data_IF_835950292691
#
_entry.id   IF_835950292691
#
_cell.length_a   1.000
_cell.length_b   1.000
_cell.length_c   1.000
_cell.angle_alpha   90.00
_cell.angle_beta   90.00
_cell.angle_gamma   90.00
#
_symmetry.space_group_name_H-M   'P 1'
#
loop_
_entity.id
_entity.type
_entity.pdbx_description
1 polymer ?
#
# COMPACT_ATOMS: atom_id res chain seq x y z
N UNK A 1 0.65 41.94 5.05
CA UNK A 1 -0.12 42.04 6.62
C UNK A 1 -1.43 41.50 6.28
N UNK A 2 -1.90 40.93 5.48
CA UNK A 2 -2.86 40.12 5.52
C UNK A 2 -2.96 38.58 5.62
N UNK A 3 -1.74 37.73 5.96
CA UNK A 3 -1.70 36.39 6.09
C UNK A 3 -1.59 36.02 7.34
N UNK A 4 -1.37 37.49 8.34
CA UNK A 4 -1.36 36.96 9.64
C UNK A 4 -3.17 36.99 10.33
N UNK A 5 -3.71 38.49 9.98
CA UNK A 5 -5.41 38.62 10.02
C UNK A 5 -6.08 37.29 9.57
N UNK A 6 -5.53 36.73 8.29
CA UNK A 6 -6.58 35.51 7.69
C UNK A 6 -5.95 34.24 8.38
N UNK A 7 -4.88 34.00 8.74
CA UNK A 7 -4.41 32.99 9.65
C UNK A 7 -5.06 32.75 11.21
N UNK A 8 -5.15 34.40 11.67
CA UNK A 8 -5.98 34.12 12.97
C UNK A 8 -7.65 33.88 13.16
N UNK A 9 -8.11 34.82 11.75
CA UNK A 9 -9.68 34.61 11.77
C UNK A 9 -9.36 33.00 11.38
N UNK A 10 -8.81 32.14 10.71
CA UNK A 10 -8.65 30.67 10.80
C UNK A 10 -8.70 29.90 12.17
N UNK A 11 -7.69 30.32 12.50
CA UNK A 11 -7.70 29.55 14.14
C UNK A 11 -8.99 29.57 14.61
N UNK A 12 -9.81 30.88 14.70
CA UNK A 12 -10.85 31.20 15.42
C UNK A 12 -11.68 30.62 15.35
N UNK A 13 -11.94 29.59 13.71
CA UNK A 13 -13.18 29.44 13.33
C UNK A 13 -12.61 27.91 13.43
N UNK A 14 -11.56 27.65 13.32
CA UNK A 14 -11.37 26.36 13.65
C UNK A 14 -10.91 25.65 15.58
N UNK A 15 -11.33 26.69 16.33
CA UNK A 15 -11.12 26.15 17.71
C UNK A 15 -9.65 26.04 17.63
N UNK A 16 -8.07 26.58 16.86
CA UNK A 16 -7.41 26.44 16.85
C UNK A 16 -6.88 25.08 16.42
N UNK A 17 -7.52 24.50 15.70
CA UNK A 17 -6.96 23.08 15.42
C UNK A 17 -6.10 23.81 14.28
N UNK A 18 -4.73 22.59 14.21
CA UNK A 18 -3.66 22.96 12.64
C UNK A 18 -4.40 22.21 11.08
N UNK A 19 -4.68 23.13 10.35
CA UNK A 19 -5.04 21.97 9.42
C UNK A 19 -3.78 21.23 8.80
N UNK A 20 -2.42 21.83 8.62
CA UNK A 20 -1.18 21.31 8.43
C UNK A 20 -0.87 20.23 9.96
N UNK A 21 -0.89 19.02 9.22
CA UNK A 21 -0.19 17.92 10.52
C UNK A 21 0.67 17.46 10.11
N UNK A 22 1.76 17.61 10.42
CA UNK A 22 3.08 17.22 9.62
C UNK A 22 3.02 15.47 10.53
N UNK A 23 3.37 14.52 9.49
CA UNK A 23 3.43 13.08 10.45
C UNK A 23 5.01 12.80 10.57
N UNK A 24 4.76 11.26 11.02
CA UNK A 24 6.14 11.03 10.82
C UNK A 24 6.78 10.82 9.62
N UNK A 25 6.07 10.12 8.48
CA UNK A 25 6.29 10.32 7.15
C UNK A 25 5.89 11.04 6.63
N UNK A 26 6.48 11.76 5.19
CA UNK A 26 5.46 12.87 4.55
C UNK A 26 4.15 12.40 3.86
N UNK A 27 3.87 10.80 3.68
CA UNK A 27 3.21 10.58 3.10
C UNK A 27 1.96 10.60 4.06
N UNK A 28 1.69 10.42 5.40
CA UNK A 28 1.15 10.51 6.52
C UNK A 28 1.07 12.09 6.61
N UNK A 29 1.47 12.74 6.45
CA UNK A 29 1.53 14.05 6.49
C UNK A 29 0.46 14.77 5.38
N UNK A 30 0.42 14.33 3.93
CA UNK A 30 -0.71 14.59 3.33
C UNK A 30 -2.28 14.24 3.48
N UNK A 31 -2.10 12.67 3.63
CA UNK A 31 -3.35 12.33 4.00
C UNK A 31 -3.81 12.78 5.40
N UNK A 32 -3.38 13.33 6.80
CA UNK A 32 -4.07 13.52 7.91
C UNK A 32 -3.59 15.34 7.96
N UNK A 33 -3.37 15.90 6.69
CA UNK A 33 -3.65 17.09 6.31
C UNK A 33 -4.78 17.10 5.28
N UNK A 34 -4.99 16.48 4.47
CA UNK A 34 -6.72 16.41 3.68
C UNK A 34 -7.67 16.31 4.79
N UNK A 35 -7.80 14.89 5.42
CA UNK A 35 -8.84 14.78 6.52
C UNK A 35 -9.02 16.16 7.76
N UNK A 36 -7.76 16.61 7.91
CA UNK A 36 -7.77 17.72 9.29
C UNK A 36 -8.87 18.97 8.04
N UNK A 37 -8.43 19.52 6.85
CA UNK A 37 -9.21 19.90 6.30
C UNK A 37 -10.84 19.66 5.59
N UNK A 38 -11.30 18.65 5.52
CA UNK A 38 -12.13 17.84 5.63
C UNK A 38 -13.10 17.89 6.71
N UNK A 39 -12.23 18.08 7.76
CA UNK A 39 -12.75 18.02 9.28
C UNK A 39 -13.32 19.39 9.21
N UNK A 40 -12.48 20.67 8.90
CA UNK A 40 -12.77 21.89 8.82
C UNK A 40 -13.50 22.48 7.56
N UNK A 41 -14.30 21.86 7.14
CA UNK A 41 -14.68 21.84 6.14
C UNK A 41 -16.01 23.09 5.70
N UNK A 42 -17.03 22.90 7.00
CA UNK A 42 -17.47 24.42 7.09
C UNK A 42 -17.46 25.07 7.60
N UNK A 43 -16.29 25.14 8.71
CA UNK A 43 -15.77 26.25 9.39
C UNK A 43 -15.19 27.26 8.27
N UNK A 44 -14.36 26.20 7.31
CA UNK A 44 -13.67 26.97 6.13
C UNK A 44 -14.68 27.97 5.22
N UNK A 45 -15.22 27.46 4.57
CA UNK A 45 -16.74 27.70 4.64
C UNK A 45 -17.49 29.08 4.77
N UNK A 46 -17.46 28.90 5.95
CA UNK A 46 -17.72 30.27 6.80
C UNK A 46 -16.87 31.66 6.80
N UNK A 47 -15.67 31.26 7.25
CA UNK A 47 -14.24 31.65 7.01
C UNK A 47 -14.35 32.93 5.33
N UNK A 48 -14.74 32.17 4.61
CA UNK A 48 -14.28 32.53 3.47
C UNK A 48 -15.62 33.49 2.63
N UNK A 49 -16.76 32.79 2.94
CA UNK A 49 -18.19 33.17 2.05
C UNK A 49 -18.25 34.73 2.48
N UNK A 50 -17.96 35.16 3.57
CA UNK A 50 -18.27 36.58 3.92
C UNK A 50 -17.06 37.79 3.13
N UNK A 51 -15.87 36.68 2.36
CA UNK A 51 -14.74 37.41 1.40
C UNK A 51 -15.46 37.12 -0.11
N UNK A 52 -16.14 36.55 -0.63
CA UNK A 52 -17.14 36.43 -1.61
C UNK A 52 -18.33 37.57 -1.60
N UNK A 53 -18.86 37.96 -0.39
CA UNK A 53 -19.92 39.00 -0.47
C UNK A 53 -19.17 40.91 -0.72
N UNK A 54 -18.22 40.55 -0.04
CA UNK A 54 -17.44 41.40 0.22
C UNK A 54 -16.10 42.09 -1.03
N UNK A 55 -16.14 41.68 -2.30
CA UNK A 55 -15.45 41.66 -3.34
C UNK A 55 -14.87 43.19 -3.67
N UNK A 56 -15.94 44.03 -3.41
CA UNK A 56 -15.24 45.50 -3.62
C UNK A 56 -14.29 45.87 -2.55
N UNK A 57 -13.85 45.08 -1.16
CA UNK A 57 -12.84 45.55 -0.69
C UNK A 57 -11.66 44.85 -0.67
N UNK A 58 -11.08 44.17 -1.65
CA UNK A 58 -9.97 42.97 -1.71
C UNK A 58 -10.26 43.09 -3.37
N UNK A 59 -10.30 43.78 -4.30
CA UNK A 59 -10.37 43.45 -5.76
C UNK A 59 -9.29 42.95 -6.25
N UNK A 60 -8.22 43.98 -5.47
CA UNK A 60 -6.91 43.80 -5.88
C UNK A 60 -6.11 42.55 -5.48
N UNK A 61 -6.57 41.96 -4.81
CA UNK A 61 -6.15 40.68 -4.16
C UNK A 61 -6.12 39.22 -4.88
N UNK A 62 -5.27 38.81 -6.27
CA UNK A 62 -5.76 38.15 -7.27
C UNK A 62 -5.77 36.60 -6.33
N UNK A 63 -4.46 36.29 -5.17
CA UNK A 63 -4.57 35.37 -4.83
C UNK A 63 -5.88 34.91 -3.63
N UNK A 64 -5.91 36.12 -2.59
CA UNK A 64 -7.74 35.67 -1.93
C UNK A 64 -8.67 35.19 -2.97
N UNK A 65 -9.03 35.84 -4.25
CA UNK A 65 -9.88 35.42 -4.54
C UNK A 65 -9.69 34.25 -4.95
N UNK A 66 -8.73 33.65 -5.49
CA UNK A 66 -8.50 31.95 -5.51
C UNK A 66 -9.07 31.30 -4.72
N UNK A 67 -8.35 31.18 -3.64
CA UNK A 67 -8.64 30.49 -2.14
C UNK A 67 -9.78 31.09 -2.42
N UNK A 68 -10.57 31.37 -2.01
CA UNK A 68 -12.27 31.67 -2.27
C UNK A 68 -12.63 30.77 -2.44
N UNK A 69 -12.22 30.94 -4.13
CA UNK A 69 -13.26 30.16 -5.32
C UNK A 69 -13.14 29.01 -5.00
N UNK A 70 -11.73 28.31 -4.46
CA UNK A 70 -11.51 27.31 -4.52
C UNK A 70 -12.22 26.04 -2.86
N UNK A 71 -12.41 27.19 -1.75
CA UNK A 71 -12.55 27.07 -0.72
C UNK A 71 -14.13 26.32 -0.91
N UNK A 72 -14.88 27.05 -1.47
CA UNK A 72 -16.54 27.37 -1.74
C UNK A 72 -16.66 26.65 -2.93
N UNK A 73 -15.93 25.97 -4.10
CA UNK A 73 -16.19 24.86 -5.12
C UNK A 73 -16.56 23.78 -4.13
N UNK A 74 -17.44 23.10 -4.35
CA UNK A 74 -18.61 21.78 -4.00
C UNK A 74 -17.29 20.63 -4.89
N UNK A 75 -16.90 20.50 -5.95
CA UNK A 75 -15.45 20.11 -6.94
C UNK A 75 -14.51 19.55 -6.42
N UNK A 76 -14.23 20.58 -5.25
CA UNK A 76 -13.12 20.36 -4.11
C UNK A 76 -13.13 19.71 -3.25
N UNK A 77 -14.04 19.91 -2.67
CA UNK A 77 -14.28 18.76 -1.31
C UNK A 77 -14.78 17.25 -1.95
N UNK A 78 -15.17 17.46 -2.73
CA UNK A 78 -15.73 15.95 -3.85
C UNK A 78 -13.82 15.29 -4.01
N UNK A 79 -13.23 15.99 -4.41
CA UNK A 79 -11.98 15.36 -4.55
C UNK A 79 -11.09 15.13 -3.48
N UNK A 80 -11.51 16.17 -2.14
CA UNK A 80 -10.47 15.14 -1.00
C UNK A 80 -11.33 14.03 -0.44
N UNK A 81 -12.60 14.38 -0.53
CA UNK A 81 -13.63 12.69 0.09
C UNK A 81 -13.21 11.76 -0.94
N UNK A 82 -13.28 12.00 -1.79
CA UNK A 82 -12.27 10.75 -3.09
C UNK A 82 -10.67 10.46 -3.05
N UNK A 83 -10.07 11.60 -2.68
CA UNK A 83 -8.73 10.90 -1.90
C UNK A 83 -8.20 10.09 -0.64
N UNK A 84 -9.12 10.66 0.10
CA UNK A 84 -8.96 10.11 1.60
C UNK A 84 -9.66 8.77 1.23
N UNK A 85 -11.05 8.75 0.81
CA UNK A 85 -11.86 7.09 0.64
C UNK A 85 -10.29 6.13 0.13
N UNK A 86 -9.92 6.69 -1.20
CA UNK A 86 -8.80 5.81 -1.58
C UNK A 86 -7.47 5.11 -0.68
N UNK A 87 -7.09 6.54 -0.34
CA UNK A 87 -6.16 6.40 0.68
C UNK A 87 -5.94 5.59 2.16
N UNK A 88 -7.31 5.77 2.30
CA UNK A 88 -7.60 4.79 3.67
C UNK A 88 -7.79 3.37 3.31
N UNK A 89 -8.19 3.23 1.89
CA UNK A 89 -8.49 1.47 1.72
C UNK A 89 -6.85 0.99 1.45
N UNK A 90 -6.19 2.17 0.62
CA UNK A 90 -4.93 1.34 1.00
C UNK A 90 -4.27 0.93 1.86
N UNK A 91 -4.12 2.20 3.09
CA UNK A 91 -3.63 2.29 4.03
C UNK A 91 -3.94 1.35 5.19
N UNK A 92 -5.00 0.82 5.19
CA UNK A 92 -5.90 -0.43 5.57
C UNK A 92 -4.92 -1.99 5.39
N UNK A 93 -4.81 -2.36 4.05
CA UNK A 93 -4.15 -3.02 3.73
C UNK A 93 -2.92 -2.79 3.64
N UNK A 94 -1.96 -2.17 3.66
CA UNK A 94 -0.86 -2.21 3.62
C UNK A 94 0.04 -1.79 5.48
N UNK A 95 -1.09 -1.38 6.07
CA UNK A 95 -1.24 -1.57 7.61
C UNK A 95 -1.27 -2.89 8.16
N UNK A 96 -2.05 -3.52 7.80
CA UNK A 96 -2.29 -5.06 8.01
C UNK A 96 -0.91 -6.09 8.02
N UNK A 97 -0.87 -5.58 6.20
CA UNK A 97 0.84 -6.14 6.10
C UNK A 97 2.00 -5.36 6.91
N UNK A 98 2.26 -4.43 7.57
CA UNK A 98 3.25 -4.09 8.53
C UNK A 98 2.73 -4.57 9.95
N UNK A 99 1.87 -5.59 10.68
CA UNK A 99 1.41 -6.08 11.66
C UNK A 99 2.20 -7.59 11.32
N UNK A 100 2.06 -8.08 9.73
CA UNK A 100 2.05 -9.34 9.43
C UNK A 100 4.00 -9.52 9.17
N UNK A 101 5.02 -10.11 10.11
CA UNK A 101 6.19 -9.96 10.14
C UNK A 101 6.37 -11.69 9.75
N UNK A 102 7.23 -11.73 9.02
CA UNK A 102 7.55 -10.97 7.69
C UNK A 102 6.76 -10.80 6.61
N UNK A 103 6.60 -9.81 5.60
CA UNK A 103 5.74 -9.03 4.92
C UNK A 103 6.01 -9.62 3.16
N UNK A 104 6.78 -10.25 3.05
CA UNK A 104 7.54 -10.68 1.83
C UNK A 104 6.29 -11.40 1.37
N UNK A 105 5.61 -12.62 1.62
CA UNK A 105 5.17 -13.09 1.32
C UNK A 105 3.29 -12.85 1.05
N UNK A 106 2.88 -11.97 1.55
CA UNK A 106 1.95 -11.23 1.54
C UNK A 106 2.02 -10.09 0.46
N UNK A 107 2.74 -9.47 0.04
CA UNK A 107 2.76 -7.85 -0.53
C UNK A 107 2.06 -7.84 -2.00
N UNK A 108 1.84 -9.03 -2.65
CA UNK A 108 1.02 -9.10 -3.76
C UNK A 108 -0.32 -9.18 -3.63
N UNK A 109 -0.72 -9.67 -2.27
CA UNK A 109 -1.89 -10.28 -1.74
C UNK A 109 -2.63 -8.88 -1.53
N UNK A 110 -2.13 -8.32 -0.62
CA UNK A 110 -2.29 -7.05 -0.08
C UNK A 110 -2.21 -5.99 -1.01
N UNK A 111 -1.81 -6.25 -2.40
CA UNK A 111 -2.15 -5.16 -3.12
C UNK A 111 -3.49 -5.50 -3.80
N UNK A 112 -3.55 -6.64 -4.54
CA UNK A 112 -5.19 -7.33 -5.12
C UNK A 112 -6.38 -7.06 -3.94
N UNK A 113 -6.05 -7.40 -2.74
CA UNK A 113 -7.07 -6.84 -1.80
C UNK A 113 -7.16 -5.30 -1.89
N UNK A 114 -6.31 -4.33 -2.11
CA UNK A 114 -6.62 -2.78 -1.50
C UNK A 114 -6.98 -2.56 -2.82
N UNK A 115 -6.75 -3.03 -3.82
CA UNK A 115 -7.73 -2.76 -5.36
C UNK A 115 -9.35 -3.32 -5.46
N UNK A 116 -8.71 -4.54 -5.32
CA UNK A 116 -10.52 -4.86 -5.10
C UNK A 116 -11.46 -4.53 -4.28
N UNK A 117 -10.83 -3.67 -2.92
CA UNK A 117 -11.59 -3.18 -2.27
C UNK A 117 -11.96 -1.49 -2.42
N UNK A 118 -10.58 -0.80 -3.45
CA UNK A 118 -11.04 0.44 -3.70
C UNK A 118 -12.23 -0.19 -4.82
N UNK A 119 -11.90 -1.23 -5.85
CA UNK A 119 -13.08 -1.39 -6.74
C UNK A 119 -14.90 -1.54 -6.20
N UNK A 120 -15.01 -2.31 -5.44
CA UNK A 120 -15.95 -2.13 -4.54
C UNK A 120 -16.53 -1.10 -3.77
N UNK A 121 -15.76 -0.87 -2.93
CA UNK A 121 -16.35 1.01 -2.63
C UNK A 121 -17.03 2.14 -3.54
N UNK A 122 -16.44 1.84 -5.09
CA UNK A 122 -17.43 1.78 -5.82
C UNK A 122 -18.64 1.48 -7.14
N UNK A 123 -19.11 0.56 -6.34
CA UNK A 123 -19.47 -0.56 -6.87
C UNK A 123 -19.51 -0.74 -8.42
N UNK A 124 -17.71 -1.09 -8.70
CA UNK A 124 -17.72 -2.06 -10.06
C UNK A 124 -17.57 -0.61 -10.97
N UNK A 125 -17.68 0.39 -10.65
CA UNK A 125 -17.34 1.59 -11.41
C UNK A 125 -16.27 2.08 -12.03
N UNK A 126 -15.59 1.45 -13.13
CA UNK A 126 -14.57 1.38 -13.58
C UNK A 126 -13.72 2.72 -13.86
N UNK A 127 -14.66 3.61 -14.27
CA UNK A 127 -14.57 5.00 -14.51
C UNK A 127 -13.89 5.69 -13.27
N UNK A 128 -14.47 5.15 -11.92
CA UNK A 128 -14.57 5.75 -10.59
C UNK A 128 -12.87 5.83 -10.19
N UNK A 129 -12.20 4.59 -11.11
CA UNK A 129 -10.98 3.61 -10.47
C UNK A 129 -9.97 3.59 -11.18
N UNK A 130 -10.25 3.67 -12.86
CA UNK A 130 -9.10 3.29 -13.47
C UNK A 130 -7.85 4.42 -13.21
N UNK A 131 -8.34 5.67 -13.34
CA UNK A 131 -7.05 6.57 -13.11
C UNK A 131 -6.29 6.44 -11.83
N UNK A 132 -6.60 5.68 -10.49
CA UNK A 132 -6.19 5.79 -9.70
C UNK A 132 -6.03 3.93 -9.76
N UNK A 133 -6.13 3.28 -10.13
CA UNK A 133 -5.71 2.17 -10.68
C UNK A 133 -4.22 2.25 -11.54
N UNK A 134 -4.25 2.95 -12.43
CA UNK A 134 -3.15 4.00 -13.45
C UNK A 134 -2.06 4.41 -12.25
N UNK A 135 -2.32 5.10 -11.64
CA UNK A 135 -1.15 5.78 -10.52
C UNK A 135 -0.48 4.45 -10.04
N UNK A 136 -1.62 3.63 -9.41
CA UNK A 136 -0.86 2.55 -8.32
C UNK A 136 -0.34 1.70 -9.00
N UNK A 137 -0.70 1.42 -10.19
CA UNK A 137 0.31 0.44 -11.14
C UNK A 137 1.34 1.14 -11.50
N UNK A 138 1.43 2.00 -12.46
CA UNK A 138 2.87 3.10 -11.66
C UNK A 138 3.49 2.98 -10.92
N UNK A 139 3.48 3.15 -9.73
CA UNK A 139 4.17 3.75 -8.43
C UNK A 139 4.52 2.02 -7.95
N UNK A 140 3.11 0.76 -8.05
CA UNK A 140 3.38 -0.52 -7.65
C UNK A 140 5.22 -0.93 -8.61
N UNK A 141 5.04 -0.45 -9.83
CA UNK A 141 5.98 -0.93 -10.74
C UNK A 141 7.32 -0.56 -10.57
N UNK A 142 6.98 0.95 -10.55
CA UNK A 142 8.49 1.19 -10.02
C UNK A 142 9.19 1.19 -8.35
N UNK A 143 8.03 0.34 -7.55
CA UNK A 143 9.19 0.63 -6.11
C UNK A 143 8.88 -0.91 -5.63
N UNK A 144 7.50 -1.69 -6.03
CA UNK A 144 6.90 -3.37 -5.36
C UNK A 144 7.31 -4.14 -6.17
N UNK A 145 6.91 -3.90 -7.93
CA UNK A 145 6.48 -4.82 -9.00
C UNK A 145 8.09 -5.49 -9.03
N UNK A 146 8.69 -6.19 -8.00
CA UNK A 146 10.20 -6.88 -8.04
C UNK A 146 10.10 -8.18 -7.82
N UNK A 147 11.22 -8.93 -8.74
CA UNK A 147 11.40 -10.00 -9.34
C UNK A 147 11.15 -11.06 -7.31
N UNK A 148 11.91 -10.07 -6.37
CA UNK A 148 11.89 -10.67 -5.17
C UNK A 148 10.31 -10.81 -4.20
N UNK A 149 9.42 -9.78 -4.44
CA UNK A 149 8.23 -9.58 -4.67
C UNK A 149 7.58 -11.08 -4.74
N UNK A 150 7.47 -11.33 -6.14
CA UNK A 150 6.80 -12.22 -6.86
C UNK A 150 7.20 -13.42 -6.32
N UNK A 151 8.69 -13.88 -6.19
CA UNK A 151 9.10 -15.08 -5.40
C UNK A 151 8.48 -14.96 -3.68
N UNK A 152 8.52 -13.92 -3.19
CA UNK A 152 8.04 -14.01 -1.98
C UNK A 152 6.20 -14.41 -2.00
N UNK A 153 5.56 -14.00 -3.06
CA UNK A 153 4.55 -14.35 -2.91
C UNK A 153 4.00 -15.70 -3.62
N UNK A 154 4.99 -16.27 -4.12
CA UNK A 154 4.74 -17.51 -4.78
C UNK A 154 5.57 -18.39 -3.45
N UNK A 155 6.58 -18.13 -2.95
CA UNK A 155 6.99 -19.10 -2.16
C UNK A 155 6.32 -18.87 -0.69
N UNK A 156 4.90 -18.46 -0.50
CA UNK A 156 4.11 -18.25 0.21
C UNK A 156 2.94 -19.80 -0.13
N UNK A 157 2.89 -20.76 0.64
CA UNK A 157 2.49 -21.89 0.90
C UNK A 157 0.75 -21.61 0.78
N UNK A 158 0.62 -20.75 2.01
CA UNK A 158 -1.27 -19.76 2.15
C UNK A 158 -1.47 -19.40 0.81
N UNK A 159 -1.17 -19.21 -0.30
CA UNK A 159 -2.09 -18.54 -1.40
C UNK A 159 -1.23 -19.55 -2.78
N UNK A 160 -0.01 -20.17 -3.14
CA UNK A 160 0.52 -20.70 -3.87
C UNK A 160 -0.62 -22.19 -4.28
N UNK A 161 -0.40 -22.63 -3.16
CA UNK A 161 -1.37 -24.05 -3.00
C UNK A 161 -2.62 -24.03 -3.41
N UNK A 162 -3.09 -22.71 -2.65
CA UNK A 162 -4.54 -22.31 -2.90
C UNK A 162 -4.87 -21.63 -4.75
N UNK A 163 -4.01 -21.27 -5.00
CA UNK A 163 -3.93 -20.70 -6.48
C UNK A 163 -2.65 -21.14 -7.23
N UNK A 164 -2.82 -21.50 -7.99
CA UNK A 164 -1.59 -22.43 -9.05
C UNK A 164 -1.34 -21.57 -10.15
N UNK A 165 -2.51 -20.11 -10.32
CA UNK A 165 -2.49 -19.27 -11.32
C UNK A 165 -1.30 -18.23 -11.17
N UNK A 166 -0.87 -18.09 -10.15
CA UNK A 166 0.08 -16.79 -9.33
C UNK A 166 1.38 -17.17 -10.06
N UNK A 167 1.80 -18.29 -10.75
CA UNK A 167 2.97 -18.08 -11.55
C UNK A 167 2.82 -17.36 -12.98
N UNK A 168 1.65 -17.46 -13.34
CA UNK A 168 1.39 -16.65 -14.55
C UNK A 168 1.32 -15.17 -14.67
N UNK A 169 0.18 -15.00 -13.31
CA UNK A 169 -0.25 -13.89 -12.55
C UNK A 169 0.77 -12.41 -12.37
N UNK A 170 2.35 -13.59 -12.34
CA UNK A 170 3.08 -12.56 -11.49
C UNK A 170 4.39 -12.42 -12.93
N UNK A 171 4.20 -12.86 -13.42
CA UNK A 171 4.90 -12.58 -14.97
C UNK A 171 6.04 -14.25 -15.11
N UNK A 172 6.27 -14.28 -16.09
CA UNK A 172 7.52 -15.50 -16.83
C UNK A 172 8.57 -15.24 -15.79
N UNK A 173 9.80 -16.52 -15.26
CA UNK A 173 10.90 -16.17 -14.81
C UNK A 173 11.08 -15.59 -13.28
N UNK A 174 10.76 -14.85 -12.55
CA UNK A 174 10.95 -14.09 -11.56
C UNK A 174 11.63 -15.10 -10.61
N UNK A 175 11.28 -16.38 -10.79
CA UNK A 175 11.84 -17.38 -9.64
C UNK A 175 12.85 -18.15 -9.90
N UNK A 176 13.22 -18.44 -11.29
CA UNK A 176 14.34 -19.11 -12.05
C UNK A 176 15.18 -17.37 -12.05
N UNK A 177 15.15 -16.43 -12.15
CA UNK A 177 16.01 -15.11 -11.77
C UNK A 177 16.05 -14.96 -10.33
N UNK A 178 15.48 -15.03 -9.64
CA UNK A 178 15.92 -14.97 -8.04
C UNK A 178 16.81 -15.83 -7.44
N UNK A 179 16.39 -17.25 -8.10
CA UNK A 179 17.62 -18.76 -8.05
C UNK A 179 18.68 -18.24 -8.26
N UNK A 180 18.94 -17.49 -9.48
CA UNK A 180 20.48 -17.51 -10.33
C UNK A 180 21.12 -16.71 -9.41
N UNK A 181 20.23 -15.27 -9.11
CA UNK A 181 21.10 -14.31 -8.07
C UNK A 181 21.47 -14.74 -6.88
N UNK A 182 20.55 -15.10 -6.18
CA UNK A 182 20.52 -15.62 -4.77
C UNK A 182 21.26 -16.93 -3.85
N UNK A 183 21.47 -17.64 -5.13
CA UNK A 183 22.16 -18.82 -5.01
C UNK A 183 23.14 -19.00 -5.81
N UNK A 184 24.43 -18.72 -5.31
CA UNK A 184 25.71 -18.54 -6.01
C UNK A 184 26.46 -20.01 -6.70
N UNK A 185 25.65 -21.04 -6.04
CA UNK A 185 26.43 -22.26 -6.64
C UNK A 185 25.57 -22.76 -7.43
N UNK A 186 25.77 -23.29 -8.93
CA UNK A 186 25.26 -24.26 -9.51
C UNK A 186 24.45 -25.22 -9.29
N UNK A 187 25.06 -26.27 -8.34
CA UNK A 187 24.85 -27.47 -8.27
C UNK A 187 23.67 -27.02 -6.98
N UNK A 188 23.53 -25.96 -5.52
CA UNK A 188 22.83 -25.49 -5.45
C UNK A 188 21.17 -24.52 -5.93
N UNK A 189 21.61 -24.31 -7.29
CA UNK A 189 20.45 -23.89 -7.97
C UNK A 189 19.43 -25.16 -8.46
N UNK A 190 20.32 -26.27 -9.03
CA UNK A 190 19.95 -27.25 -9.39
C UNK A 190 18.99 -28.24 -8.00
N UNK A 191 19.45 -28.11 -6.67
CA UNK A 191 18.90 -28.47 -5.90
C UNK A 191 17.43 -27.94 -5.51
N UNK A 192 17.48 -26.25 -5.60
CA UNK A 192 16.80 -25.75 -5.40
C UNK A 192 15.48 -26.32 -6.34
N UNK A 193 15.99 -25.98 -7.74
CA UNK A 193 14.83 -26.58 -8.75
C UNK A 193 13.84 -27.64 -8.47
N UNK A 194 15.01 -28.70 -7.98
CA UNK A 194 14.65 -29.96 -8.01
C UNK A 194 13.21 -30.04 -7.09
N UNK A 195 14.15 -29.22 -5.67
CA UNK A 195 12.71 -29.64 -5.03
C UNK A 195 11.98 -28.49 -4.82
N UNK A 196 11.42 -27.70 -6.32
CA UNK A 196 11.00 -25.93 -6.30
C UNK A 196 9.44 -27.41 -7.18
N UNK A 197 10.13 -28.30 -7.86
CA UNK A 197 8.99 -29.58 -8.69
C UNK A 197 8.21 -30.12 -7.51
N UNK A 198 8.67 -30.52 -6.20
CA UNK A 198 8.15 -31.26 -5.50
C UNK A 198 7.09 -30.20 -4.47
N UNK A 199 7.15 -29.01 -4.57
CA UNK A 199 6.79 -27.88 -3.70
C UNK A 199 5.26 -28.03 -4.21
N UNK A 200 5.76 -27.49 -5.95
CA UNK A 200 4.54 -27.40 -6.85
C UNK A 200 3.40 -28.46 -7.24
N UNK A 201 3.83 -29.68 -6.80
CA UNK A 201 2.71 -30.70 -6.94
C UNK A 201 2.57 -31.34 -5.67
N UNK A 202 2.96 -30.44 -4.69
CA UNK A 202 2.14 -30.98 -3.30
C UNK A 202 2.86 -32.46 -3.26
N UNK A 203 3.87 -32.87 -3.43
CA UNK A 203 4.42 -34.43 -3.24
C UNK A 203 5.01 -34.27 -1.71
N UNK A 204 5.49 -35.80 -1.16
CA UNK A 204 5.88 -35.92 -0.14
C UNK A 204 5.15 -35.19 1.49
N UNK A 205 6.85 -34.67 2.16
CA UNK A 205 5.79 -33.83 3.44
C UNK A 205 4.45 -33.00 3.12
N UNK A 206 5.11 -32.31 2.03
CA UNK A 206 3.99 -31.23 1.59
C UNK A 206 2.69 -31.40 1.76
N UNK A 207 2.41 -32.52 1.10
CA UNK A 207 1.00 -33.17 1.01
C UNK A 207 0.28 -33.67 2.22
N UNK A 208 0.89 -33.43 3.09
CA UNK A 208 0.45 -34.31 4.65
C UNK A 208 -0.47 -32.93 5.01
N UNK A 209 -1.87 -33.82 5.55
CA UNK A 209 -2.83 -33.41 6.06
C UNK A 209 -2.29 -32.09 7.18
N UNK A 210 -0.88 -32.42 7.99
CA UNK A 210 -0.32 -31.15 9.11
C UNK A 210 0.05 -30.25 8.42
N UNK A 211 0.47 -30.11 7.23
CA UNK A 211 1.29 -29.65 6.79
C UNK A 211 0.39 -28.68 5.49
N UNK A 212 -0.65 -29.09 5.10
CA UNK A 212 -1.34 -28.40 4.51
C UNK A 212 -2.47 -27.64 5.54
N UNK A 213 -2.66 -27.65 7.07
CA UNK A 213 -3.58 -27.01 7.43
C UNK A 213 -2.62 -26.22 8.48
N UNK A 214 -1.31 -26.51 8.38
CA UNK A 214 0.26 -25.26 8.45
C UNK A 214 0.13 -24.26 7.59
N UNK A 215 -0.07 -24.67 6.67
CA UNK A 215 -0.26 -23.06 5.87
C UNK A 215 -1.00 -22.04 5.90
N UNK A 216 -1.87 -22.45 6.62
CA UNK A 216 -3.03 -20.68 7.17
C UNK A 216 -2.61 -20.62 8.15
N UNK A 217 -1.99 -21.34 9.20
CA UNK A 217 -1.77 -21.04 10.73
C UNK A 217 -0.74 -20.95 10.80
N UNK A 218 -0.07 -20.89 10.16
CA UNK A 218 1.62 -20.72 10.48
C UNK A 218 2.36 -19.41 9.36
N UNK A 219 3.00 -18.74 9.83
CA UNK A 219 3.56 -17.86 9.54
C UNK A 219 4.56 -18.66 7.97
N UNK A 220 4.71 -17.37 6.96
CA UNK A 220 5.63 -18.35 5.68
C UNK A 220 6.59 -18.48 5.83
N UNK A 221 7.13 -17.50 6.71
CA UNK A 221 8.76 -17.45 6.87
C UNK A 221 8.80 -18.88 7.96
N UNK A 222 7.90 -19.97 8.19
CA UNK A 222 8.13 -21.30 9.41
C UNK A 222 8.06 -21.97 8.32
N UNK A 223 8.57 -21.78 7.32
CA UNK A 223 8.89 -22.80 6.12
C UNK A 223 9.70 -24.71 6.57
N UNK A 224 10.24 -24.17 7.75
CA UNK A 224 9.77 -25.54 8.26
C UNK A 224 8.70 -26.82 8.99
N UNK A 225 7.50 -26.28 9.22
CA UNK A 225 6.68 -26.71 9.14
C UNK A 225 5.79 -27.55 8.18
N UNK A 226 6.16 -27.29 6.84
CA UNK A 226 5.93 -27.41 5.68
C UNK A 226 6.61 -28.10 4.48
N UNK A 227 8.20 -27.96 4.27
CA UNK A 227 8.93 -28.49 3.40
C UNK A 227 10.17 -29.25 4.30
N UNK A 228 10.10 -29.57 5.18
CA UNK A 228 11.47 -29.86 6.32
C UNK A 228 11.90 -31.35 5.33
N UNK A 229 11.53 -31.49 4.27
CA UNK A 229 11.61 -32.83 3.44
C UNK A 229 12.86 -32.40 2.09
N UNK A 230 12.59 -30.63 1.80
CA UNK A 230 13.45 -29.92 1.21
C UNK A 230 14.20 -28.73 1.51
N UNK A 231 15.64 -29.29 1.81
CA UNK A 231 16.33 -28.16 2.92
C UNK A 231 16.45 -26.96 2.07
N UNK A 232 17.38 -26.91 0.61
CA UNK A 232 17.80 -25.97 -0.11
C UNK A 232 16.46 -25.06 -0.52
N UNK A 233 15.44 -25.66 -1.13
CA UNK A 233 14.40 -24.61 -1.34
C UNK A 233 13.47 -23.93 0.38
N UNK A 234 14.00 -24.59 0.98
CA UNK A 234 13.33 -24.21 3.00
C UNK A 234 14.40 -22.74 3.03
N UNK A 235 16.28 -22.73 2.81
CA UNK A 235 16.76 -22.30 3.36
C UNK A 235 16.57 -21.00 2.16
N UNK A 236 16.55 -21.28 1.31
CA UNK A 236 16.05 -20.22 -0.03
C UNK A 236 14.88 -19.49 0.24
N UNK A 237 13.62 -20.04 0.41
CA UNK A 237 12.36 -19.42 1.19
C UNK A 237 12.28 -18.71 2.09
N UNK A 238 12.91 -19.35 3.66
CA UNK A 238 12.89 -18.12 4.60
C UNK A 238 13.77 -17.11 3.95
N UNK A 239 15.09 -17.23 3.36
CA UNK A 239 16.17 -15.93 2.71
C UNK A 239 15.09 -15.27 2.41
N UNK A 240 14.41 -15.09 1.22
CA UNK A 240 13.49 -14.41 0.59
C UNK A 240 12.03 -13.54 1.47
N UNK A 241 11.13 -14.24 1.92
CA UNK A 241 10.56 -14.38 2.78
C UNK A 241 11.05 -13.46 4.14
N UNK A 242 11.80 -13.49 4.57
CA UNK A 242 12.57 -13.03 5.92
C UNK A 242 12.96 -11.53 5.71
N UNK A 243 12.82 -11.18 4.23
CA UNK A 243 13.54 -9.65 3.85
C UNK A 243 12.67 -8.31 4.07
N UNK A 244 12.35 -7.77 4.83
CA UNK A 244 12.06 -6.55 4.71
C UNK A 244 11.24 -5.66 3.81
N UNK A 245 9.69 -5.61 3.42
CA UNK A 245 9.95 -4.64 2.68
C UNK A 245 8.89 -3.69 2.86
N UNK A 246 9.16 -3.00 3.90
CA UNK A 246 9.18 -1.55 4.41
C UNK A 246 11.12 -0.84 4.17
N UNK A 247 11.02 0.48 4.18
CA UNK A 247 11.91 1.04 5.03
C UNK A 247 12.20 2.48 5.84
N UNK A 248 10.33 1.77 6.53
CA UNK A 248 10.07 3.09 7.16
C UNK A 248 10.94 2.45 8.51
N UNK A 249 11.21 1.61 8.86
CA UNK A 249 11.96 1.04 10.35
C UNK A 249 13.42 2.00 10.45
N UNK A 250 13.72 2.50 9.04
CA UNK A 250 15.12 3.21 9.26
C UNK A 250 14.68 4.52 9.33
N UNK A 251 13.70 4.98 9.07
CA UNK A 251 12.44 6.25 9.19
C UNK A 251 12.15 6.75 10.35
N UNK A 252 12.49 6.12 11.63
CA UNK A 252 12.52 6.17 13.09
C UNK A 252 13.25 6.47 14.11
N UNK A 253 14.59 6.25 13.65
CA UNK A 253 16.10 6.57 13.82
C UNK A 253 16.89 7.81 13.19
N UNK A 254 16.35 9.15 12.79
CA UNK A 254 16.57 10.23 12.79
C UNK A 254 16.38 11.64 13.56
#
# INVERSE_FOLDING_TARGET
YHRFSVLNLMKRFTEQRNLLRSAKTRFATSFITLSSLHQQRDNLKKVFAPWQLRSSKWEKDQLGKKETQVVLMSSFWNGIVYALKVTDLLFVHFVWLMVRNPAMGYIFEAMDRAKAAIATSFQGKVDKYEEIYEIINIRWACQLHGLLHAAGNFLNPEYYCDDCTIEQQRGDVFHEQCIQRLATNIEKQDKITKELTVYKTDEGLCGMPVAIRHRKTKAPVEWSSYGSSNPNLQQFSIKILSLTCSSSRCERNW
#
